data_IF_780454327203
#
_entry.id   IF_780454327203
#
_cell.length_a   1.000
_cell.length_b   1.000
_cell.length_c   1.000
_cell.angle_alpha   90.00
_cell.angle_beta   90.00
_cell.angle_gamma   90.00
#
_symmetry.space_group_name_H-M   'P 1'
#
loop_
_entity.id
_entity.type
_entity.pdbx_description
1 polymer ?
#
# COMPACT_ATOMS: atom_id res chain seq x y z
N UNK A 1 -21.93 -7.35 6.05
CA UNK A 1 -22.47 -8.64 5.73
C UNK A 1 -22.28 -9.58 7.00
N UNK A 2 -22.97 -10.37 7.02
CA UNK A 2 -23.28 -11.44 8.19
C UNK A 2 -22.66 -12.99 7.42
N UNK A 3 -21.56 -13.16 7.84
CA UNK A 3 -21.27 -14.52 7.22
C UNK A 3 -21.19 -15.69 8.56
N UNK A 4 -21.40 -16.53 8.29
CA UNK A 4 -21.25 -18.03 9.09
C UNK A 4 -20.16 -18.83 8.73
N UNK A 5 -18.88 -18.61 9.60
CA UNK A 5 -17.49 -19.32 8.77
C UNK A 5 -17.22 -20.51 10.33
N UNK A 6 -16.99 -21.70 9.91
CA UNK A 6 -16.15 -22.86 10.81
C UNK A 6 -14.80 -21.90 10.93
N UNK A 7 -14.48 -21.01 12.24
CA UNK A 7 -13.28 -21.02 12.74
C UNK A 7 -12.85 -21.96 14.25
N UNK A 8 -11.53 -21.66 14.07
CA UNK A 8 -10.97 -22.68 15.36
C UNK A 8 -10.99 -22.01 16.60
N UNK A 9 -11.73 -22.19 17.64
CA UNK A 9 -11.98 -21.48 18.76
C UNK A 9 -10.73 -20.93 19.24
N UNK A 10 -9.37 -21.83 18.93
CA UNK A 10 -8.28 -21.53 19.96
C UNK A 10 -7.44 -20.15 19.52
N UNK A 11 -7.71 -20.49 18.20
CA UNK A 11 -7.39 -19.20 16.95
C UNK A 11 -8.01 -17.57 16.72
N UNK A 12 -9.17 -18.08 17.20
CA UNK A 12 -10.32 -16.97 17.60
C UNK A 12 -9.66 -15.79 18.67
N UNK A 13 -9.38 -17.08 20.04
CA UNK A 13 -9.30 -16.11 21.24
C UNK A 13 -7.99 -15.56 21.03
N UNK A 14 -6.67 -16.16 20.98
CA UNK A 14 -5.72 -15.70 20.05
C UNK A 14 -5.77 -14.06 19.62
N UNK A 15 -6.11 -14.46 18.45
CA UNK A 15 -6.55 -13.27 17.72
C UNK A 15 -7.40 -12.17 18.31
N UNK A 16 -8.29 -12.44 19.19
CA UNK A 16 -8.94 -11.22 20.02
C UNK A 16 -8.22 -10.52 21.21
N UNK A 17 -7.28 -11.68 21.59
CA UNK A 17 -6.09 -11.11 22.73
C UNK A 17 -5.18 -10.21 21.85
N UNK A 18 -4.05 -10.80 20.76
CA UNK A 18 -3.76 -9.88 20.13
C UNK A 18 -4.63 -8.73 19.68
N UNK A 19 -5.27 -8.62 19.57
CA UNK A 19 -5.87 -7.27 18.67
C UNK A 19 -6.41 -6.28 19.89
N UNK A 20 -6.69 -6.92 20.97
CA UNK A 20 -7.21 -5.81 22.47
C UNK A 20 -8.23 -5.53 21.59
N UNK A 21 -9.67 -6.19 20.88
CA UNK A 21 -10.98 -5.78 20.92
C UNK A 21 -11.76 -6.57 21.52
N UNK A 22 -12.77 -5.79 21.64
CA UNK A 22 -14.17 -6.24 22.55
C UNK A 22 -14.83 -7.03 22.32
N UNK A 23 -14.78 -7.46 20.56
CA UNK A 23 -15.76 -8.06 19.88
C UNK A 23 -14.70 -9.19 18.78
N UNK A 24 -15.53 -10.40 18.84
CA UNK A 24 -14.75 -11.19 17.47
C UNK A 24 -15.49 -10.71 16.60
N UNK A 25 -16.55 -9.68 15.87
CA UNK A 25 -16.24 -9.08 14.59
C UNK A 25 -15.31 -8.18 14.96
N UNK A 26 -14.96 -7.69 15.15
CA UNK A 26 -13.80 -6.41 15.26
C UNK A 26 -12.66 -7.25 15.17
N UNK A 27 -12.46 -7.47 15.96
CA UNK A 27 -10.63 -8.54 15.95
C UNK A 27 -10.47 -9.24 14.62
N UNK A 28 -11.69 -10.24 13.94
CA UNK A 28 -11.18 -10.91 12.92
C UNK A 28 -11.31 -9.62 11.92
N UNK A 29 -12.27 -8.87 11.93
CA UNK A 29 -12.09 -7.96 10.50
C UNK A 29 -10.85 -7.32 10.62
N UNK A 30 -10.25 -6.82 11.64
CA UNK A 30 -8.99 -5.54 12.00
C UNK A 30 -7.78 -7.13 11.51
N UNK A 31 -7.93 -8.02 12.02
CA UNK A 31 -6.49 -9.05 11.62
C UNK A 31 -6.90 -9.40 9.99
N UNK A 32 -7.92 -9.81 9.48
CA UNK A 32 -8.40 -9.89 8.09
C UNK A 32 -7.43 -8.40 7.14
N UNK A 33 -8.24 -7.62 7.40
CA UNK A 33 -7.32 -5.85 7.43
C UNK A 33 -6.19 -6.12 6.98
N UNK A 34 -5.49 -6.38 8.16
CA UNK A 34 -4.06 -6.12 8.24
C UNK A 34 -3.65 -7.40 7.10
N UNK A 35 -3.78 -8.09 7.51
CA UNK A 35 -3.35 -9.61 6.45
C UNK A 35 -3.43 -8.85 5.20
N UNK A 36 -4.09 -8.35 4.12
CA UNK A 36 -4.53 -7.92 2.99
C UNK A 36 -3.43 -6.50 2.75
N UNK A 37 -3.49 -6.18 3.71
CA UNK A 37 -2.65 -4.47 3.56
C UNK A 37 -1.05 -5.17 3.53
N UNK A 38 -0.63 -6.31 4.46
CA UNK A 38 0.63 -6.81 4.66
C UNK A 38 0.74 -7.56 3.33
N UNK A 39 0.16 -8.21 2.55
CA UNK A 39 0.28 -8.64 1.28
C UNK A 39 0.70 -7.88 -0.26
N UNK A 40 -0.22 -6.96 0.00
CA UNK A 40 -0.19 -5.43 -1.11
C UNK A 40 1.01 -5.22 -0.64
N UNK A 41 1.86 -4.72 0.52
CA UNK A 41 3.04 -4.46 1.07
C UNK A 41 4.29 -5.32 0.13
N UNK A 42 3.89 -6.42 0.62
CA UNK A 42 4.80 -7.64 -0.23
C UNK A 42 4.38 -7.66 -1.64
N UNK A 43 3.53 -7.42 -1.92
CA UNK A 43 3.44 -7.41 -3.71
C UNK A 43 4.40 -5.85 -4.14
N UNK A 44 4.43 -4.91 -3.18
CA UNK A 44 5.00 -3.86 -3.69
C UNK A 44 6.68 -3.84 -4.07
N UNK A 45 6.95 -4.88 -2.81
CA UNK A 45 8.73 -5.02 -2.14
C UNK A 45 8.92 -5.62 -3.55
N UNK A 46 7.58 -6.97 -3.88
CA UNK A 46 8.27 -8.15 -4.77
C UNK A 46 8.75 -7.00 -6.89
N UNK A 47 7.96 -5.99 -6.46
CA UNK A 47 8.35 -5.42 -8.18
C UNK A 47 9.72 -4.20 -7.75
N UNK A 48 10.29 -4.54 -6.56
CA UNK A 48 11.44 -3.80 -6.30
C UNK A 48 12.39 -4.02 -7.53
N UNK A 49 12.93 -3.36 -7.94
CA UNK A 49 14.24 -3.83 -9.31
C UNK A 49 13.45 -4.44 -10.41
N UNK A 50 11.86 -4.68 -10.55
CA UNK A 50 11.56 -5.10 -12.04
C UNK A 50 10.91 -3.58 -12.70
N UNK A 51 10.89 -2.91 -11.93
CA UNK A 51 10.10 -1.52 -12.65
C UNK A 51 11.39 -0.78 -13.34
N UNK A 52 11.49 -0.45 -14.48
CA UNK A 52 12.07 0.30 -15.11
C UNK A 52 11.72 2.18 -14.97
N UNK A 53 12.34 2.87 -13.15
CA UNK A 53 12.15 4.15 -13.36
C UNK A 53 12.88 5.06 -14.04
N UNK A 54 12.39 5.92 -14.66
CA UNK A 54 12.69 7.21 -15.31
C UNK A 54 13.85 7.89 -14.01
N UNK A 55 15.20 8.39 -14.35
CA UNK A 55 15.79 9.04 -12.85
C UNK A 55 15.58 10.53 -13.85
N UNK A 56 14.48 10.77 -13.12
CA UNK A 56 13.81 12.51 -12.83
C UNK A 56 13.23 13.08 -12.18
N UNK A 57 13.87 12.15 -10.77
CA UNK A 57 13.27 12.64 -9.56
C UNK A 57 12.95 14.12 -9.15
N UNK A 58 14.24 14.83 -9.97
CA UNK A 58 14.44 16.22 -9.38
C UNK A 58 13.73 17.29 -10.32
N UNK A 59 13.28 17.04 -11.77
CA UNK A 59 12.40 17.46 -12.11
C UNK A 59 11.06 17.47 -12.00
N UNK A 60 10.36 15.97 -11.48
CA UNK A 60 9.54 16.23 -10.44
C UNK A 60 8.85 16.91 -9.13
N UNK A 61 10.27 16.92 -9.17
CA UNK A 61 10.12 17.67 -7.71
C UNK A 61 9.76 19.18 -7.97
N UNK A 62 11.05 20.04 -8.67
CA UNK A 62 11.69 21.09 -9.10
C UNK A 62 10.76 21.90 -10.02
N UNK A 63 9.57 20.79 -10.62
CA UNK A 63 9.04 21.54 -11.94
C UNK A 63 9.85 20.99 -12.89
N UNK A 64 9.70 20.99 -13.77
CA UNK A 64 10.10 20.41 -15.03
C UNK A 64 10.85 22.03 -15.49
N UNK A 65 11.99 22.30 -16.41
CA UNK A 65 12.18 23.36 -17.06
C UNK A 65 11.43 23.97 -18.08
N UNK A 66 10.66 25.36 -17.92
CA UNK A 66 9.96 25.80 -18.96
C UNK A 66 11.31 25.61 -20.38
N UNK A 67 10.63 25.10 -21.41
CA UNK A 67 11.16 25.44 -22.48
C UNK A 67 12.29 26.54 -22.62
N UNK A 68 12.97 26.82 -23.12
CA UNK A 68 13.69 28.56 -23.49
C UNK A 68 12.69 28.85 -24.47
N UNK A 69 12.58 29.93 -24.46
CA UNK A 69 11.91 30.74 -25.73
C UNK A 69 12.66 30.78 -26.86
N UNK A 70 11.85 30.24 -28.26
CA UNK A 70 12.39 29.91 -29.20
C UNK A 70 13.54 31.44 -29.46
N UNK A 71 14.80 31.39 -29.38
CA UNK A 71 16.01 32.46 -29.66
C UNK A 71 15.33 33.05 -31.06
N UNK A 72 15.17 34.32 -31.18
CA UNK A 72 14.43 35.26 -32.16
C UNK A 72 15.59 34.97 -33.18
N UNK A 73 15.49 34.36 -33.66
CA UNK A 73 15.80 34.09 -35.30
C UNK A 73 16.42 35.50 -35.98
N UNK A 74 17.28 36.12 -35.24
CA UNK A 74 17.92 37.13 -35.87
C UNK A 74 18.11 37.13 -38.15
N UNK A 75 17.25 37.09 -38.62
CA UNK A 75 17.19 37.15 -40.43
C UNK A 75 18.61 38.58 -40.69
#
# INVERSE_FOLDING_TARGET
MRTTLNIDDSLLEQVIDLTGEKTKTRAVNGALTAYVRDRRIQQLRDMLGTIDLVDNWYELRHGFPEPSPPEERKD
#
